data_IF_135451631904
#
_entry.id   IF_135451631904
#
_cell.length_a   1.000
_cell.length_b   1.000
_cell.length_c   1.000
_cell.angle_alpha   90.00
_cell.angle_beta   90.00
_cell.angle_gamma   90.00
#
_symmetry.space_group_name_H-M   'P 1'
#
loop_
_entity.id
_entity.type
_entity.pdbx_description
1 polymer ?
#
# COMPACT_ATOMS: atom_id res chain seq x y z
N UNK A 1 12.38 8.48 -6.31
CA UNK A 1 11.36 8.58 -7.05
C UNK A 1 11.65 9.72 -8.20
N UNK A 2 11.66 10.66 -7.96
CA UNK A 2 11.85 11.37 -9.06
C UNK A 2 13.25 11.19 -10.05
N UNK A 3 14.51 10.46 -9.64
CA UNK A 3 15.46 10.41 -10.63
C UNK A 3 14.81 9.11 -11.79
N UNK A 4 14.09 8.02 -10.15
CA UNK A 4 13.52 6.97 -11.48
C UNK A 4 12.71 7.11 -12.69
N UNK A 5 11.50 7.86 -12.10
CA UNK A 5 10.58 9.05 -13.13
C UNK A 5 11.64 9.11 -14.50
N UNK A 6 12.57 9.90 -14.12
CA UNK A 6 13.37 10.77 -14.97
C UNK A 6 13.76 9.36 -15.98
N UNK A 7 14.50 8.33 -15.31
CA UNK A 7 15.12 7.09 -16.08
C UNK A 7 13.97 6.15 -16.91
N UNK A 8 12.77 7.05 -17.00
CA UNK A 8 11.60 6.00 -17.52
C UNK A 8 11.29 4.85 -17.01
N UNK A 9 10.86 4.62 -15.62
CA UNK A 9 10.35 3.75 -15.13
C UNK A 9 8.44 3.87 -14.98
N UNK A 10 8.07 2.59 -15.58
CA UNK A 10 6.72 2.42 -15.81
C UNK A 10 5.13 2.40 -14.68
N UNK A 11 6.28 2.30 -13.33
CA UNK A 11 5.79 2.65 -12.45
C UNK A 11 6.48 2.87 -10.55
N UNK A 12 5.47 3.90 -10.08
CA UNK A 12 6.20 4.21 -8.70
C UNK A 12 5.75 3.33 -7.30
N UNK A 13 6.44 3.08 -6.62
CA UNK A 13 5.53 2.48 -5.77
C UNK A 13 6.16 3.40 -4.30
N UNK A 14 4.98 4.03 -3.65
CA UNK A 14 5.54 4.66 -2.18
C UNK A 14 5.05 3.72 -1.27
N UNK A 15 5.01 3.71 0.10
CA UNK A 15 4.54 3.10 1.48
C UNK A 15 4.32 4.04 2.64
N UNK A 16 3.97 4.17 3.46
CA UNK A 16 3.74 5.05 5.10
C UNK A 16 5.95 5.42 5.03
N UNK A 17 6.18 4.64 5.23
CA UNK A 17 7.31 4.44 5.84
C UNK A 17 8.72 4.82 5.09
N UNK A 18 7.89 5.45 3.88
CA UNK A 18 9.05 6.04 2.86
C UNK A 18 8.52 7.49 2.30
N UNK A 19 7.32 7.83 2.68
CA UNK A 19 6.57 8.98 1.79
C UNK A 19 7.14 10.01 2.96
N UNK A 20 7.80 10.73 2.70
CA UNK A 20 8.34 12.13 3.35
C UNK A 20 7.06 13.02 3.19
N UNK A 21 7.39 14.75 3.63
CA UNK A 21 6.73 15.12 3.72
C UNK A 21 5.55 15.72 2.68
N UNK A 22 4.32 15.50 2.98
CA UNK A 22 3.72 16.07 1.96
C UNK A 22 4.06 16.88 1.04
N UNK A 23 4.99 18.21 0.83
CA UNK A 23 5.39 18.63 -0.14
C UNK A 23 6.26 17.82 -1.36
N UNK A 24 6.73 16.54 -0.52
CA UNK A 24 7.74 15.55 -1.67
C UNK A 24 6.79 14.65 -2.17
N UNK A 25 5.81 14.38 -1.30
CA UNK A 25 4.69 13.94 -2.37
C UNK A 25 4.15 14.46 -3.50
N UNK A 26 4.20 15.48 -3.41
CA UNK A 26 3.23 16.74 -4.10
C UNK A 26 4.09 16.84 -5.43
N UNK A 27 5.28 16.56 -5.48
CA UNK A 27 6.44 16.64 -6.48
C UNK A 27 6.44 15.50 -7.27
N UNK A 28 6.19 14.41 -6.50
CA UNK A 28 6.12 12.62 -7.14
C UNK A 28 4.61 12.90 -7.71
N UNK A 29 3.63 13.15 -7.54
CA UNK A 29 2.24 13.21 -8.16
C UNK A 29 2.76 14.11 -9.36
N UNK A 30 3.14 15.29 -9.06
CA UNK A 30 3.15 15.94 -10.19
C UNK A 30 3.91 15.11 -11.77
N UNK A 31 5.08 15.19 -11.53
CA UNK A 31 5.79 14.19 -11.91
C UNK A 31 5.72 13.03 -12.09
N UNK A 32 4.26 12.10 -11.86
CA UNK A 32 3.92 11.78 -12.38
C UNK A 32 2.78 11.65 -13.33
N UNK A 33 1.65 12.44 -13.17
CA UNK A 33 0.91 12.89 -14.09
C UNK A 33 1.50 13.14 -15.14
N UNK A 34 2.31 14.03 -15.20
CA UNK A 34 3.52 14.59 -16.85
C UNK A 34 3.38 13.66 -17.39
N UNK A 35 4.14 12.25 -16.64
CA UNK A 35 4.03 11.36 -17.34
C UNK A 35 3.35 10.39 -17.84
N UNK A 36 2.07 10.45 -17.72
CA UNK A 36 1.72 9.36 -17.15
C UNK A 36 2.11 8.08 -16.33
N UNK A 37 2.86 8.13 -15.28
CA UNK A 37 3.29 7.07 -14.81
C UNK A 37 2.40 6.79 -13.55
N UNK A 38 1.94 5.38 -13.36
CA UNK A 38 1.29 4.84 -12.19
C UNK A 38 1.75 5.42 -10.83
N UNK A 39 1.19 5.51 -9.80
CA UNK A 39 1.65 5.00 -8.45
C UNK A 39 1.13 3.82 -7.68
N UNK A 40 1.85 2.76 -7.07
CA UNK A 40 1.29 1.95 -6.48
C UNK A 40 1.63 2.14 -4.90
N UNK A 41 0.44 2.87 -4.07
CA UNK A 41 0.17 2.57 -2.52
C UNK A 41 0.55 1.47 -1.54
N UNK A 42 2.03 1.03 -1.00
CA UNK A 42 1.89 -0.29 -0.40
C UNK A 42 2.12 -0.42 1.11
N UNK A 43 0.66 -0.86 1.32
CA UNK A 43 1.13 -0.68 3.21
C UNK A 43 1.72 -2.31 3.71
N UNK A 44 2.54 -2.19 4.65
CA UNK A 44 2.78 -3.34 5.32
C UNK A 44 2.55 -3.43 7.16
N UNK A 45 2.19 -4.58 7.31
CA UNK A 45 2.15 -4.07 9.09
C UNK A 45 3.50 -3.81 9.55
N UNK A 46 4.77 -4.26 9.04
CA UNK A 46 5.94 -3.88 9.74
C UNK A 46 6.34 -2.35 9.67
N UNK A 47 5.57 -1.72 8.74
CA UNK A 47 5.78 -0.19 8.73
C UNK A 47 4.69 0.89 8.78
N UNK A 48 3.49 0.40 9.44
CA UNK A 48 2.50 1.02 9.91
C UNK A 48 3.07 2.27 10.78
N UNK A 49 1.89 3.11 10.04
CA UNK A 49 2.10 4.66 11.05
C UNK A 49 1.10 4.70 12.23
N UNK A 50 2.32 4.99 13.21
CA UNK A 50 2.47 4.54 15.26
C UNK A 50 0.99 5.61 15.40
N UNK A 51 0.72 6.72 14.23
CA UNK A 51 -0.74 7.07 14.72
C UNK A 51 -2.00 6.86 14.29
N UNK A 52 -1.89 5.65 14.16
CA UNK A 52 -3.47 5.39 13.36
C UNK A 52 -3.62 3.70 13.82
N UNK A 53 -2.87 3.24 15.47
CA UNK A 53 -3.23 2.47 15.86
C UNK A 53 -2.92 2.16 17.11
N UNK A 54 -2.77 3.51 17.91
CA UNK A 54 -2.77 3.70 19.21
C UNK A 54 -2.22 3.01 20.31
N UNK A 55 -1.19 2.30 19.84
CA UNK A 55 -0.54 1.32 20.64
C UNK A 55 -1.44 0.25 21.00
N UNK A 56 -2.70 -0.22 20.10
CA UNK A 56 -3.64 -1.47 20.36
C UNK A 56 -2.04 -2.87 20.39
N UNK A 57 -2.37 -3.77 20.76
CA UNK A 57 -1.32 -4.80 20.75
C UNK A 57 -1.42 -5.56 19.71
N UNK A 58 -2.81 -5.89 19.21
CA UNK A 58 -3.06 -6.43 17.51
C UNK A 58 -3.22 -5.31 16.77
N UNK A 59 -2.50 -5.71 15.69
CA UNK A 59 -2.85 -4.77 14.37
C UNK A 59 -3.86 -5.57 13.64
N UNK A 60 -4.86 -4.81 13.73
CA UNK A 60 -6.22 -5.37 12.91
C UNK A 60 -6.03 -4.69 11.55
N UNK A 61 -6.89 -5.91 10.93
CA UNK A 61 -6.89 -5.59 9.34
C UNK A 61 -7.28 -4.28 9.04
N UNK A 62 -8.20 -3.31 9.29
CA UNK A 62 -8.67 -1.98 9.25
C UNK A 62 -7.45 -1.51 9.86
N UNK A 63 -6.53 -1.57 9.92
CA UNK A 63 -5.38 -0.29 10.37
C UNK A 63 -4.80 0.13 9.25
N UNK A 64 -3.66 -1.47 8.68
CA UNK A 64 -3.66 -1.37 6.99
C UNK A 64 -4.62 -1.22 6.34
N UNK A 65 -5.61 -0.64 6.15
CA UNK A 65 -6.79 -0.45 5.42
C UNK A 65 -6.71 1.32 5.11
N UNK A 66 -6.37 2.17 6.92
CA UNK A 66 -6.43 2.94 6.95
C UNK A 66 -5.83 3.89 7.02
N UNK A 67 -4.38 3.25 7.55
CA UNK A 67 -3.26 3.46 6.41
C UNK A 67 -2.63 3.93 4.53
N UNK A 68 -3.64 3.16 4.02
CA UNK A 68 -3.79 3.18 2.67
C UNK A 68 -4.75 4.27 2.03
N UNK A 69 -6.02 4.39 2.99
CA UNK A 69 -6.69 4.94 2.41
C UNK A 69 -6.15 6.62 2.89
N UNK A 70 -5.16 6.95 3.63
CA UNK A 70 -4.55 8.35 4.19
C UNK A 70 -3.45 8.90 3.34
N UNK A 71 -2.90 7.61 2.46
CA UNK A 71 -2.20 7.93 1.52
C UNK A 71 -3.00 8.04 0.01
N UNK A 72 -3.82 7.48 -0.23
CA UNK A 72 -5.16 7.56 -1.29
C UNK A 72 -5.37 8.75 -1.21
N UNK A 73 -5.85 8.88 -0.09
CA UNK A 73 -6.75 10.77 -0.14
C UNK A 73 -5.23 11.51 -0.03
N UNK A 74 -3.97 11.51 0.28
CA UNK A 74 -2.90 12.49 -0.11
C UNK A 74 -3.11 12.47 -1.88
N UNK A 75 -2.91 11.39 -2.40
CA UNK A 75 -2.60 10.99 -3.57
C UNK A 75 -3.99 12.22 -4.19
N UNK A 76 -5.28 11.66 -4.38
CA UNK A 76 -6.41 12.47 -4.45
C UNK A 76 -6.73 14.39 -4.24
N UNK A 77 -6.03 14.15 -3.03
CA UNK A 77 -5.95 15.80 -3.06
C UNK A 77 -5.19 16.84 -4.30
N UNK A 78 -4.28 16.04 -4.47
CA UNK A 78 -3.73 16.51 -5.66
C UNK A 78 -4.18 15.84 -6.96
N UNK A 79 -5.41 15.66 -7.13
CA UNK A 79 -6.32 14.95 -8.59
C UNK A 79 -5.45 13.91 -9.06
N UNK A 80 -4.82 12.88 -8.16
CA UNK A 80 -4.34 11.68 -9.06
C UNK A 80 -4.51 10.76 -8.69
N UNK A 81 -5.40 9.90 -9.78
CA UNK A 81 -6.25 8.58 -9.82
C UNK A 81 -5.90 7.04 -10.33
N UNK A 82 -4.33 7.61 -10.92
CA UNK A 82 -3.27 6.09 -11.58
C UNK A 82 -2.97 5.63 -10.26
N UNK A 83 -3.86 4.56 -9.74
CA UNK A 83 -3.48 4.20 -8.37
C UNK A 83 -3.82 3.19 -8.42
N UNK A 84 -2.85 2.34 -7.68
CA UNK A 84 -2.67 0.97 -7.19
C UNK A 84 -2.56 1.06 -5.61
N UNK A 85 -3.26 -0.06 -5.04
CA UNK A 85 -3.45 -0.54 -3.90
C UNK A 85 -2.65 -1.41 -3.12
N UNK A 86 -1.64 -2.16 -2.60
CA UNK A 86 -1.69 -3.22 -2.00
C UNK A 86 -1.18 -2.97 -0.03
N UNK A 87 -1.93 -4.20 0.52
CA UNK A 87 -2.29 -4.34 2.02
C UNK A 87 -1.58 -5.72 2.41
N UNK A 88 -0.63 -5.56 3.12
CA UNK A 88 0.15 -6.93 3.79
C UNK A 88 0.16 -6.77 4.85
N UNK A 89 -0.30 -7.73 5.58
CA UNK A 89 -0.48 -7.90 6.77
C UNK A 89 0.79 -8.94 7.57
N UNK A 90 0.98 -8.96 8.73
CA UNK A 90 1.85 -10.05 9.48
C UNK A 90 1.09 -11.53 9.24
N UNK A 91 -0.47 -11.51 9.38
CA UNK A 91 -0.53 -12.66 8.83
C UNK A 91 -1.84 -12.72 7.94
N UNK A 92 -2.37 -13.82 7.98
CA UNK A 92 -3.60 -14.31 6.82
C UNK A 92 -4.57 -13.52 7.13
N UNK A 93 -5.35 -13.45 8.37
CA UNK A 93 -6.17 -12.71 8.74
C UNK A 93 -6.50 -11.03 8.72
N UNK A 94 -5.35 -10.87 9.25
CA UNK A 94 -5.23 -9.42 8.73
C UNK A 94 -5.23 -8.86 7.38
N UNK A 95 -4.58 -9.83 6.63
CA UNK A 95 -4.11 -9.36 5.19
C UNK A 95 -5.60 -9.54 4.66
N UNK A 96 -6.15 -10.44 4.73
CA UNK A 96 -7.92 -10.79 4.02
C UNK A 96 -8.70 -9.77 4.95
N UNK A 97 -8.38 -9.20 5.86
CA UNK A 97 -9.91 -7.80 6.37
C UNK A 97 -9.11 -6.91 5.53
N UNK A 98 -7.50 -6.70 5.78
CA UNK A 98 -7.71 -4.99 5.10
C UNK A 98 -7.86 -5.28 3.50
N UNK A 99 -7.57 -6.21 2.64
CA UNK A 99 -8.24 -5.94 1.34
C UNK A 99 -9.51 -6.58 0.64
N UNK A 100 -10.38 -6.88 1.82
CA UNK A 100 -11.81 -7.26 1.97
C UNK A 100 -12.13 -5.64 2.03
N UNK A 101 -11.66 -4.55 3.28
CA UNK A 101 -11.94 -3.50 3.38
C UNK A 101 -11.76 -2.34 2.05
N UNK A 102 -11.08 -2.58 2.00
CA UNK A 102 -9.98 -2.08 0.47
C UNK A 102 -11.21 -2.34 -0.45
N UNK A 103 -11.31 -3.81 -0.97
CA UNK A 103 -12.23 -4.20 -2.38
C UNK A 103 -13.45 -3.27 -2.39
N UNK A 104 -14.27 -3.21 -1.26
CA UNK A 104 -15.56 -2.54 -0.70
C UNK A 104 -15.96 -1.06 -1.00
N UNK A 105 -14.33 -0.32 -0.64
CA UNK A 105 -14.34 1.00 -0.65
C UNK A 105 -13.72 1.99 -1.40
N UNK A 106 -12.50 1.05 -2.19
CA UNK A 106 -11.86 1.88 -3.03
C UNK A 106 -11.99 1.40 -4.32
N UNK A 107 -11.94 2.58 -5.44
CA UNK A 107 -11.94 2.44 -6.41
C UNK A 107 -11.19 1.82 -7.15
N UNK A 108 -9.83 1.61 -6.71
CA UNK A 108 -8.77 1.44 -7.28
C UNK A 108 -8.24 -0.40 -7.52
N UNK A 109 -7.66 -0.66 -8.63
CA UNK A 109 -7.00 -1.94 -8.62
C UNK A 109 -5.63 -2.25 -7.35
N UNK A 110 -6.24 -3.62 -6.86
CA UNK A 110 -5.20 -3.94 -6.11
C UNK A 110 -4.42 -5.36 -5.91
N UNK A 111 -3.18 -4.94 -5.79
CA UNK A 111 -2.02 -5.99 -5.91
C UNK A 111 -1.77 -6.42 -4.70
N UNK A 112 -2.11 -7.78 -5.08
CA UNK A 112 -2.18 -9.17 -4.00
C UNK A 112 -1.04 -9.51 -3.59
N UNK A 113 -0.25 -9.89 -2.48
CA UNK A 113 0.41 -11.03 -1.93
C UNK A 113 0.33 -10.73 -0.61
N UNK A 114 1.56 -11.86 -0.28
CA UNK A 114 1.49 -11.91 1.65
C UNK A 114 3.24 -11.20 1.66
N UNK A 115 3.44 -10.51 2.92
CA UNK A 115 4.96 -9.93 2.97
C UNK A 115 5.92 -11.37 3.74
N UNK A 116 6.90 -11.50 3.84
CA UNK A 116 8.03 -12.52 4.34
C UNK A 116 7.10 -13.72 4.82
N UNK A 117 6.82 -14.66 3.49
CA UNK A 117 6.18 -15.82 3.45
C UNK A 117 6.37 -16.79 4.28
N UNK A 118 7.67 -16.61 4.65
CA UNK A 118 8.86 -17.57 4.93
C UNK A 118 9.90 -19.08 4.26
N UNK A 119 10.03 -19.63 4.51
CA UNK A 119 10.97 -21.01 3.95
C UNK A 119 9.90 -21.24 2.63
N UNK A 120 10.52 -22.09 1.57
CA UNK A 120 9.49 -22.80 0.41
C UNK A 120 8.04 -22.83 1.49
N UNK A 121 8.57 -24.17 2.29
CA UNK A 121 7.27 -25.07 2.57
C UNK A 121 5.90 -23.79 3.07
N UNK A 122 6.08 -23.05 4.18
CA UNK A 122 5.65 -22.37 4.91
C UNK A 122 5.08 -20.96 4.03
N UNK A 123 5.53 -20.41 2.84
CA UNK A 123 5.33 -19.85 2.10
C UNK A 123 4.35 -20.08 1.40
N UNK A 124 3.97 -21.54 0.84
CA UNK A 124 3.21 -21.81 -0.06
C UNK A 124 1.80 -21.87 0.44
N UNK A 125 2.10 -22.13 2.24
CA UNK A 125 0.99 -22.43 2.99
C UNK A 125 0.29 -21.01 3.31
N UNK A 126 1.12 -20.40 3.50
CA UNK A 126 0.97 -18.98 3.83
C UNK A 126 0.42 -18.25 2.93
N UNK A 127 0.82 -18.12 1.44
CA UNK A 127 0.09 -17.65 0.07
C UNK A 127 -0.79 -18.28 -0.28
N UNK A 128 -1.08 -18.98 0.01
CA UNK A 128 -2.52 -20.08 -0.55
C UNK A 128 -3.62 -20.11 0.20
N UNK A 129 -3.29 -19.56 1.74
CA UNK A 129 -4.59 -19.79 2.54
C UNK A 129 -4.20 -18.15 2.62
N UNK A 130 -3.97 -16.96 2.22
CA UNK A 130 -3.95 -15.79 2.29
C UNK A 130 -4.57 -15.07 1.45
N UNK A 131 -4.60 -15.76 -0.17
CA UNK A 131 -4.92 -15.49 -1.40
C UNK A 131 -6.03 -15.96 -1.91
N UNK A 132 -6.31 -17.16 -1.90
CA UNK A 132 -7.38 -18.01 -2.30
C UNK A 132 -8.59 -17.61 -1.46
N UNK A 133 -8.83 -16.88 -0.33
CA UNK A 133 -10.70 -16.54 0.67
C UNK A 133 -10.59 -15.56 -0.09
#
# INVERSE_FOLDING_TARGET
ALAALASGVDAIRLNPGNIGSEENVQKVVMACKQRGVPIRIGVNGGSLDKTIYNGEETVKGKFLYLSALKHVRLLEKYDFHDIVVSLKGSDAIETIEAYRLAASSLPYPLHLGVTEAGPMETSLIRSAATLSP
#
